data_IF_679584131151
#
_entry.id   IF_679584131151
#
_cell.length_a   1.000
_cell.length_b   1.000
_cell.length_c   1.000
_cell.angle_alpha   90.00
_cell.angle_beta   90.00
_cell.angle_gamma   90.00
#
_symmetry.space_group_name_H-M   'P 1'
#
loop_
_entity.id
_entity.type
_entity.pdbx_description
1 polymer ?
#
# COMPACT_ATOMS: atom_id res chain seq x y z
N UNK A 1 5.58 7.95 -13.91
CA UNK A 1 4.61 7.24 -13.73
C UNK A 1 5.00 6.49 -15.39
N UNK A 2 4.22 4.91 -15.39
CA UNK A 2 4.71 4.13 -16.57
C UNK A 2 3.13 3.48 -16.47
N UNK A 3 2.02 3.26 -15.30
CA UNK A 3 0.77 2.96 -15.44
C UNK A 3 0.27 3.59 -14.90
N UNK A 4 -1.14 3.81 -14.64
CA UNK A 4 -2.19 3.88 -13.80
C UNK A 4 -3.39 3.44 -13.76
N UNK A 5 -3.98 2.59 -12.50
CA UNK A 5 -5.51 1.88 -12.72
C UNK A 5 -6.35 2.82 -12.16
N UNK A 6 -7.67 2.60 -12.67
CA UNK A 6 -9.01 3.27 -11.64
C UNK A 6 -9.81 2.06 -12.27
N UNK A 7 -10.89 2.28 -11.57
CA UNK A 7 -12.39 1.33 -11.81
C UNK A 7 -12.80 1.02 -13.32
N UNK A 8 -12.53 2.12 -13.69
CA UNK A 8 -13.15 1.64 -15.34
C UNK A 8 -11.85 1.23 -16.52
N UNK A 9 -11.08 1.59 -16.39
CA UNK A 9 -9.01 1.69 -17.10
C UNK A 9 -8.17 1.25 -16.57
N UNK A 10 -7.03 0.84 -16.86
CA UNK A 10 -6.02 0.71 -16.70
C UNK A 10 -5.21 1.24 -17.87
N UNK A 11 -4.48 2.63 -17.80
CA UNK A 11 -3.80 3.32 -18.57
C UNK A 11 -2.31 2.87 -18.31
N UNK A 12 -1.85 1.90 -19.46
CA UNK A 12 -0.01 1.92 -19.54
C UNK A 12 0.99 2.20 -20.95
N UNK A 13 1.67 2.99 -20.76
CA UNK A 13 2.70 2.96 -21.42
C UNK A 13 3.61 1.20 -22.10
N UNK A 14 3.56 1.15 -23.49
CA UNK A 14 4.55 -0.21 -23.83
C UNK A 14 5.66 -0.05 -23.10
N UNK A 15 6.10 -1.50 -22.60
CA UNK A 15 6.83 -1.86 -21.51
C UNK A 15 8.15 -1.30 -22.12
N UNK A 16 8.28 -1.63 -23.56
CA UNK A 16 9.67 -0.98 -24.27
C UNK A 16 9.89 -0.04 -23.82
N UNK A 17 8.97 0.76 -23.88
CA UNK A 17 9.45 2.22 -23.63
C UNK A 17 9.93 2.52 -22.21
N UNK A 18 9.42 1.97 -21.15
CA UNK A 18 9.29 2.23 -19.42
C UNK A 18 11.10 2.64 -19.16
N UNK A 19 11.95 1.82 -19.68
CA UNK A 19 13.53 2.82 -19.56
C UNK A 19 14.12 3.69 -20.21
N UNK A 20 13.07 4.40 -21.09
CA UNK A 20 13.31 5.59 -21.84
C UNK A 20 12.77 6.64 -21.21
N UNK A 21 11.29 6.36 -20.66
CA UNK A 21 10.26 7.15 -20.00
C UNK A 21 10.06 7.49 -18.52
N UNK A 22 11.06 6.34 -17.82
CA UNK A 22 10.61 6.42 -16.31
C UNK A 22 12.41 5.91 -16.13
N UNK A 23 13.08 6.15 -14.82
CA UNK A 23 14.62 5.88 -14.46
C UNK A 23 14.32 4.31 -13.41
N UNK A 24 13.51 4.73 -12.99
CA UNK A 24 12.80 3.46 -12.60
C UNK A 24 12.70 1.76 -12.76
N UNK A 25 12.45 2.07 -13.96
CA UNK A 25 11.47 0.50 -14.55
C UNK A 25 12.60 0.13 -15.58
N UNK A 26 13.08 -1.22 -15.29
CA UNK A 26 13.29 -1.84 -16.69
C UNK A 26 12.81 -2.68 -17.01
N UNK A 27 12.08 -3.12 -17.74
CA UNK A 27 11.04 -4.17 -18.52
C UNK A 27 11.78 -5.77 -18.79
N UNK A 28 13.27 -5.73 -18.45
CA UNK A 28 13.51 -6.55 -18.77
C UNK A 28 13.68 -7.49 -17.41
N UNK A 29 13.47 -6.57 -16.14
CA UNK A 29 13.18 -7.23 -15.25
C UNK A 29 11.65 -7.39 -15.08
N UNK A 30 11.24 -8.81 -15.02
CA UNK A 30 10.17 -9.65 -15.33
C UNK A 30 9.31 -9.57 -14.39
N UNK A 31 9.66 -9.40 -13.02
CA UNK A 31 9.38 -9.91 -11.66
C UNK A 31 8.94 -8.37 -11.45
N UNK A 32 10.05 -7.52 -11.42
CA UNK A 32 9.33 -6.42 -11.03
C UNK A 32 8.28 -5.79 -12.32
N UNK A 33 8.20 -6.19 -13.81
CA UNK A 33 7.42 -5.41 -14.62
C UNK A 33 5.73 -6.25 -13.95
N UNK A 34 5.67 -7.67 -13.84
CA UNK A 34 4.75 -8.74 -13.31
C UNK A 34 4.15 -7.52 -11.89
N UNK A 35 5.08 -6.86 -11.17
CA UNK A 35 4.82 -6.36 -9.76
C UNK A 35 4.01 -5.49 -10.01
N UNK A 36 4.49 -4.70 -11.25
CA UNK A 36 4.61 -3.02 -11.26
C UNK A 36 2.62 -3.52 -12.25
N UNK A 37 2.61 -3.91 -12.90
CA UNK A 37 1.15 -4.68 -13.75
C UNK A 37 0.15 -5.04 -12.42
N UNK A 38 0.69 -6.04 -11.84
CA UNK A 38 0.00 -6.61 -10.30
C UNK A 38 -1.12 -4.90 -9.52
N UNK A 39 -0.01 -4.36 -9.56
CA UNK A 39 -0.23 -2.88 -8.61
C UNK A 39 -1.22 -2.12 -9.11
N UNK A 40 -1.22 -1.68 -10.23
CA UNK A 40 -2.23 -0.69 -10.92
C UNK A 40 -3.60 -2.06 -11.35
N UNK A 41 -3.12 -3.22 -11.53
CA UNK A 41 -4.78 -4.05 -11.30
C UNK A 41 -5.29 -3.83 -9.97
N UNK A 42 -4.68 -4.17 -8.81
CA UNK A 42 -5.36 -3.73 -7.35
C UNK A 42 -5.89 -2.41 -7.43
N UNK A 43 -5.43 -1.81 -8.12
CA UNK A 43 -6.04 -0.35 -8.11
C UNK A 43 -7.48 -0.08 -9.08
N UNK A 44 -7.54 -0.80 -10.06
CA UNK A 44 -8.83 -1.18 -10.48
C UNK A 44 -9.50 -2.09 -9.75
N UNK A 45 -9.34 -3.14 -9.28
CA UNK A 45 -10.05 -3.70 -8.61
C UNK A 45 -10.23 -2.86 -7.20
N UNK A 46 -9.73 -2.13 -6.35
CA UNK A 46 -9.86 -1.51 -5.40
C UNK A 46 -11.15 -0.16 -5.86
N UNK A 47 -10.85 0.32 -7.00
CA UNK A 47 -11.67 1.05 -7.62
C UNK A 47 -12.91 0.73 -7.93
N UNK A 48 -13.23 -0.19 -8.36
CA UNK A 48 -14.58 -1.00 -8.67
C UNK A 48 -15.26 -1.26 -7.05
N UNK A 49 -14.76 -1.61 -6.02
CA UNK A 49 -15.13 -1.52 -4.71
C UNK A 49 -15.75 -0.62 -4.01
N UNK A 50 -14.84 0.67 -4.43
CA UNK A 50 -14.94 1.98 -3.36
C UNK A 50 -15.91 2.67 -4.19
N UNK A 51 -16.72 3.11 -3.31
CA UNK A 51 -17.65 4.70 -3.50
C UNK A 51 -17.15 5.69 -4.62
N UNK A 52 -15.60 5.73 -4.15
CA UNK A 52 -14.97 6.81 -5.25
C UNK A 52 -14.14 6.16 -6.36
N UNK A 53 -14.87 5.80 -7.32
CA UNK A 53 -14.21 4.58 -8.79
C UNK A 53 -12.89 5.39 -8.94
N UNK A 54 -12.45 6.27 -9.11
CA UNK A 54 -11.32 7.35 -9.68
C UNK A 54 -10.95 7.64 -8.26
N UNK A 55 -11.18 7.59 -6.95
CA UNK A 55 -10.08 8.19 -6.26
C UNK A 55 -10.19 9.62 -5.94
N UNK A 56 -11.13 10.03 -6.94
CA UNK A 56 -11.43 11.47 -6.90
C UNK A 56 -11.78 12.35 -5.57
N UNK A 57 -12.49 11.32 -4.41
CA UNK A 57 -12.88 11.91 -3.36
C UNK A 57 -12.52 11.05 -2.33
N UNK A 58 -11.32 10.88 -1.97
CA UNK A 58 -11.04 10.43 -0.62
C UNK A 58 -9.92 11.45 0.35
N UNK A 59 -10.13 10.83 1.68
CA UNK A 59 -9.54 11.52 2.77
C UNK A 59 -8.94 10.98 3.32
N UNK A 60 -7.73 11.35 3.62
CA UNK A 60 -6.88 10.41 4.73
C UNK A 60 -6.44 9.06 4.21
N UNK A 61 -6.45 8.58 2.88
CA UNK A 61 -6.45 7.38 2.28
C UNK A 61 -5.19 6.26 1.57
N UNK A 62 -4.54 7.25 1.24
CA UNK A 62 -3.15 7.37 0.53
C UNK A 62 -2.63 6.13 0.87
N UNK A 63 -2.24 5.91 2.35
CA UNK A 63 -1.04 4.57 2.79
C UNK A 63 -2.08 3.24 2.25
N UNK A 64 -3.60 3.53 2.54
CA UNK A 64 -4.53 2.35 2.28
C UNK A 64 -4.38 2.23 0.60
N UNK A 65 -4.69 2.69 -0.26
CA UNK A 65 -5.01 2.76 -1.24
C UNK A 65 -3.38 2.07 -1.96
N UNK A 66 -2.69 2.89 -1.95
CA UNK A 66 -0.84 2.28 -2.12
C UNK A 66 -0.65 1.30 -1.75
N UNK A 67 -0.88 1.26 0.14
CA UNK A 67 -0.59 -0.20 0.59
C UNK A 67 -0.93 -1.02 0.42
N UNK A 68 -2.34 -1.10 0.08
CA UNK A 68 -2.58 -2.47 -0.60
C UNK A 68 -2.20 -3.20 -1.69
N UNK A 69 -1.93 -2.03 -2.95
CA UNK A 69 -1.23 -2.42 -4.54
C UNK A 69 0.17 -2.67 -3.76
N UNK A 70 1.07 -2.53 -3.06
CA UNK A 70 2.45 -2.23 -2.79
C UNK A 70 2.39 -4.05 -1.98
N UNK A 71 1.59 -4.52 -1.19
CA UNK A 71 1.62 -5.63 0.00
C UNK A 71 0.75 -6.72 -1.44
N UNK A 72 -0.19 -6.88 -1.99
CA UNK A 72 -0.96 -7.78 -2.78
C UNK A 72 -0.26 -7.82 -4.02
N UNK A 73 1.06 -6.80 -4.71
CA UNK A 73 1.66 -7.17 -5.95
C UNK A 73 2.50 -7.64 -5.59
N UNK A 74 3.17 -7.83 -4.12
CA UNK A 74 4.36 -8.13 -3.81
C UNK A 74 5.73 -7.79 -3.75
N UNK A 75 5.23 -6.66 -4.19
CA UNK A 75 6.19 -5.19 -4.06
C UNK A 75 6.85 -4.79 -2.36
N UNK A 76 6.14 -5.68 -1.44
CA UNK A 76 6.61 -5.17 0.18
C UNK A 76 7.38 -6.33 0.35
N UNK A 77 9.02 -6.55 -0.47
CA UNK A 77 9.99 -7.48 -0.23
C UNK A 77 10.53 -7.32 1.32
N UNK A 78 11.17 -8.33 1.71
CA UNK A 78 12.25 -8.56 2.43
C UNK A 78 13.07 -7.23 2.74
N UNK A 79 13.40 -6.68 1.77
CA UNK A 79 15.24 -5.52 1.65
C UNK A 79 13.57 -4.38 2.47
N UNK A 80 12.35 -4.15 1.73
CA UNK A 80 11.73 -3.72 2.56
C UNK A 80 11.18 -3.22 3.64
N UNK A 81 10.62 -4.49 3.92
CA UNK A 81 10.49 -5.27 5.84
C UNK A 81 11.53 -5.09 6.25
N UNK A 82 12.95 -5.12 5.88
CA UNK A 82 14.31 -4.86 7.12
C UNK A 82 14.22 -3.52 6.99
N UNK A 83 13.96 -2.36 5.96
CA UNK A 83 14.18 -1.02 6.47
C UNK A 83 13.49 -0.25 7.10
N UNK A 84 11.76 -1.11 7.02
CA UNK A 84 10.92 -0.60 8.45
C UNK A 84 10.59 -1.48 9.71
N UNK A 85 11.94 -2.33 9.74
CA UNK A 85 12.38 -3.11 10.89
C UNK A 85 13.14 -1.68 11.21
N UNK A 86 14.08 -1.56 10.67
CA UNK A 86 15.14 -0.64 11.03
C UNK A 86 14.56 1.25 11.46
N UNK A 87 13.28 0.93 10.88
CA UNK A 87 13.09 2.36 11.12
C UNK A 87 12.37 2.95 12.00
N UNK A 88 11.70 1.47 12.77
CA UNK A 88 10.81 1.20 13.93
C UNK A 88 11.77 1.50 14.86
N UNK A 89 12.85 0.25 14.77
CA UNK A 89 13.49 0.26 15.96
C UNK A 89 14.61 1.52 16.07
N UNK A 90 14.85 2.36 15.23
CA UNK A 90 15.51 3.46 15.21
C UNK A 90 14.24 4.92 15.19
N UNK A 91 13.23 5.11 15.62
CA UNK A 91 12.48 5.63 16.07
C UNK A 91 12.16 6.83 15.14
N UNK A 92 12.39 6.30 13.95
CA UNK A 92 11.95 7.56 12.28
C UNK A 92 10.30 6.66 12.00
N UNK A 93 10.16 5.82 12.37
CA UNK A 93 8.36 5.26 11.77
C UNK A 93 7.69 6.60 11.90
N UNK A 94 6.81 6.95 11.24
CA UNK A 94 5.99 8.34 11.50
C UNK A 94 4.91 8.42 12.58
N UNK A 95 4.25 8.72 13.30
CA UNK A 95 3.39 8.71 14.20
C UNK A 95 2.05 8.84 13.54
N UNK A 96 1.36 9.01 12.30
CA UNK A 96 -0.12 9.25 11.38
C UNK A 96 0.32 8.62 10.68
N UNK A 97 -0.97 7.93 9.84
CA UNK A 97 -1.15 7.05 8.68
C UNK A 97 -0.67 8.41 7.95
N UNK A 98 -1.46 9.40 7.88
CA UNK A 98 -1.16 10.90 6.74
C UNK A 98 0.30 10.71 6.19
N UNK A 99 1.45 10.64 7.19
CA UNK A 99 2.43 10.75 6.74
C UNK A 99 3.23 9.37 6.33
N UNK A 100 2.28 8.44 6.38
CA UNK A 100 3.17 6.51 5.22
C UNK A 100 3.20 7.09 4.32
N UNK A 101 2.43 8.35 3.40
CA UNK A 101 2.55 8.23 2.09
C UNK A 101 3.41 9.56 1.64
N UNK A 102 4.70 9.37 2.34
CA UNK A 102 5.93 10.48 2.80
C UNK A 102 7.00 9.98 2.52
N UNK A 103 8.37 10.46 1.55
CA UNK A 103 9.29 10.44 1.71
C UNK A 103 9.88 8.73 1.01
N UNK A 104 11.21 8.49 1.32
CA UNK A 104 11.49 7.53 0.38
C UNK A 104 10.95 5.84 0.84
N UNK A 105 10.38 6.00 2.08
CA UNK A 105 9.76 4.63 2.62
C UNK A 105 8.20 4.39 2.30
N UNK A 106 7.44 5.13 1.91
CA UNK A 106 6.15 5.33 1.72
C UNK A 106 5.55 4.28 1.39
N UNK A 107 5.82 3.36 0.43
CA UNK A 107 5.57 1.89 -0.15
C UNK A 107 5.74 0.62 1.30
N UNK A 108 6.91 0.80 1.61
CA UNK A 108 7.33 0.36 2.78
C UNK A 108 6.63 -0.01 3.64
N UNK A 109 6.08 1.39 4.68
CA UNK A 109 5.29 2.27 5.64
C UNK A 109 4.04 1.44 5.21
N UNK A 110 3.36 2.13 3.97
CA UNK A 110 1.92 1.63 3.64
C UNK A 110 1.80 0.03 3.43
N UNK A 111 2.51 -0.75 2.71
CA UNK A 111 2.32 -1.89 3.01
C UNK A 111 2.49 -2.45 3.69
N UNK A 112 3.23 -2.47 4.67
CA UNK A 112 3.21 -3.01 6.04
C UNK A 112 2.31 -2.62 7.24
N UNK A 113 1.71 -1.82 7.09
CA UNK A 113 0.42 -1.72 7.90
C UNK A 113 -0.61 -2.61 7.25
N UNK A 114 -0.51 -2.44 5.88
CA UNK A 114 -1.66 -2.93 5.57
C UNK A 114 -1.53 -4.83 5.64
N UNK A 115 -0.25 -5.32 5.70
CA UNK A 115 0.30 -6.42 6.21
C UNK A 115 -0.19 -6.73 7.24
N UNK A 116 0.52 -5.63 8.14
CA UNK A 116 -0.61 -6.33 9.91
C UNK A 116 -2.12 -6.17 9.76
N UNK A 117 -2.51 -5.35 8.77
CA UNK A 117 -4.50 -5.29 8.87
C UNK A 117 -4.69 -7.14 8.95
N UNK A 118 -3.76 -7.47 7.34
CA UNK A 118 -4.55 -8.93 7.20
C UNK A 118 -3.77 -9.97 8.15
N UNK A 119 -2.54 -9.90 9.11
CA UNK A 119 -2.31 -10.38 9.97
C UNK A 119 -3.43 -10.58 11.79
N UNK A 120 -4.01 -9.21 11.82
CA UNK A 120 -4.30 -9.57 12.77
C UNK A 120 -6.34 -9.48 12.38
N UNK A 121 -6.86 -8.95 11.05
CA UNK A 121 -7.93 -9.03 11.03
C UNK A 121 -8.33 -10.09 10.06
N UNK A 122 -7.61 -10.46 9.17
CA UNK A 122 -7.89 -10.97 8.33
C UNK A 122 -8.07 -10.96 6.80
N UNK A 123 -7.50 -11.40 5.62
CA UNK A 123 -7.86 -11.09 4.46
C UNK A 123 -9.60 -10.88 3.45
N UNK A 124 -10.40 -11.23 4.68
CA UNK A 124 -11.89 -11.09 4.21
C UNK A 124 -11.85 -9.80 4.58
N UNK A 125 -11.58 -9.20 6.19
CA UNK A 125 -11.71 -7.60 6.29
C UNK A 125 -11.25 -6.76 5.37
N UNK A 126 -9.71 -7.22 4.87
CA UNK A 126 -9.08 -6.22 3.71
C UNK A 126 -10.08 -5.96 2.61
N UNK A 127 -10.65 -6.77 2.07
CA UNK A 127 -12.02 -6.68 0.93
C UNK A 127 -13.14 -6.27 1.51
N UNK A 128 -13.23 -6.39 2.32
CA UNK A 128 -14.71 -5.07 3.34
C UNK A 128 -14.00 -3.70 3.14
N UNK A 129 -12.79 -3.33 3.35
CA UNK A 129 -12.06 -1.92 3.79
C UNK A 129 -12.31 -1.24 1.89
N UNK A 130 -12.54 -2.17 1.00
CA UNK A 130 -11.89 -1.20 0.42
C UNK A 130 -13.33 -0.49 -0.57
N UNK A 131 -14.36 -0.43 0.15
CA UNK A 131 -15.32 0.15 -0.32
C UNK A 131 -15.24 1.68 0.15
N UNK A 132 -14.39 1.93 1.53
CA UNK A 132 -14.48 2.96 2.35
C UNK A 132 -13.36 4.38 1.99
N UNK A 133 -13.92 6.34 1.64
CA UNK A 133 -13.15 6.18 1.21
C UNK A 133 -12.49 7.22 2.39
N UNK A 134 -12.56 7.31 3.40
CA UNK A 134 -12.34 7.84 4.37
C UNK A 134 -11.15 6.76 5.38
N UNK A 135 -10.23 7.61 5.80
CA UNK A 135 -9.99 7.14 6.85
C UNK A 135 -10.16 6.42 8.17
N UNK A 136 -11.20 7.31 8.61
CA UNK A 136 -12.05 7.38 10.00
C UNK A 136 -13.08 6.18 9.45
N UNK A 137 -13.09 6.18 8.43
CA UNK A 137 -14.49 4.57 7.81
C UNK A 137 -13.57 3.50 8.05
N UNK A 138 -12.43 3.32 7.82
CA UNK A 138 -11.51 2.25 7.96
C UNK A 138 -11.60 1.70 9.82
N UNK A 139 -10.59 2.89 10.15
CA UNK A 139 -10.14 2.55 11.66
C UNK A 139 -12.12 2.29 12.03
N UNK A 140 -12.94 3.11 12.07
CA UNK A 140 -13.94 2.69 12.27
C UNK A 140 -14.62 0.75 12.13
N UNK A 141 -14.40 0.54 10.91
CA UNK A 141 -14.65 -0.58 11.11
C UNK A 141 -13.85 -1.72 11.29
N UNK A 142 -12.11 -1.52 11.62
CA UNK A 142 -11.36 -2.55 12.32
C UNK A 142 -11.91 -2.10 13.79
N UNK A 143 -12.76 -1.57 14.45
CA UNK A 143 -13.03 -1.13 15.97
C UNK A 143 -12.00 -1.08 16.74
N UNK A 144 -10.64 0.11 15.97
CA UNK A 144 -9.37 0.22 16.22
C UNK A 144 -9.54 2.07 16.60
N UNK A 145 -8.40 2.80 16.93
CA UNK A 145 -7.84 3.89 17.27
C UNK A 145 -6.51 4.37 16.07
N UNK A 146 -6.24 4.86 15.24
CA UNK A 146 -4.80 5.35 14.81
C UNK A 146 -3.81 5.11 15.74
N UNK A 147 -3.62 5.67 16.92
CA UNK A 147 -2.78 5.24 17.71
C UNK A 147 -2.71 3.76 18.07
N UNK A 148 -4.17 2.83 17.86
CA UNK A 148 -3.56 1.17 18.21
C UNK A 148 -3.17 0.98 17.50
N UNK A 149 -3.74 1.24 16.33
CA UNK A 149 -3.16 0.56 15.04
C UNK A 149 -1.89 0.62 14.89
N UNK A 150 -1.33 1.73 14.86
CA UNK A 150 0.15 2.21 14.55
C UNK A 150 0.77 1.33 15.90
N UNK A 151 0.38 1.77 17.27
CA UNK A 151 1.10 0.36 18.33
C UNK A 151 1.21 -0.55 18.18
N UNK A 152 -0.01 -1.27 17.25
CA UNK A 152 -0.18 -2.73 16.65
C UNK A 152 1.25 -3.51 16.09
N UNK A 153 1.03 -2.63 15.00
CA UNK A 153 1.97 -2.39 13.62
C UNK A 153 3.35 -2.34 14.58
N UNK A 154 3.70 -1.38 15.36
CA UNK A 154 5.33 -1.05 15.30
C UNK A 154 5.89 -2.69 16.15
N UNK A 155 4.62 -3.26 17.34
CA UNK A 155 4.80 -4.45 18.23
C UNK A 155 4.93 -5.77 17.12
N UNK A 156 4.44 -5.97 16.31
CA UNK A 156 4.42 -6.55 15.63
C UNK A 156 6.19 -6.69 14.67
N UNK A 157 6.38 -5.75 14.34
CA UNK A 157 7.57 -6.24 13.79
C UNK A 157 8.44 -6.50 14.75
N UNK A 158 8.73 -5.53 16.10
CA UNK A 158 9.32 -6.48 16.71
C UNK A 158 9.09 -7.49 17.55
N UNK A 159 8.50 -8.06 17.96
CA UNK A 159 8.09 -9.61 18.21
C UNK A 159 8.69 -10.44 16.67
N UNK A 160 8.52 -10.00 15.45
CA UNK A 160 8.89 -11.07 14.52
C UNK A 160 9.99 -11.65 14.29
N UNK A 161 10.75 -11.18 14.82
CA UNK A 161 12.38 -10.99 14.13
C UNK A 161 12.89 -10.97 13.03
N UNK A 162 12.22 -9.87 12.37
CA UNK A 162 12.52 -9.22 10.42
C UNK A 162 13.92 -9.10 10.62
#
# INVERSE_FOLDING_TARGET
MVASGVAAKLDMLSPQQWAKESCEHDYADKIKTQQLITHELVHVFHGQSNVSPDFSDVTGLDWFVEGLATYASGQLDKVRISEISKAISGNKAPNSLDNFWTGKLKYGLSGSIVMYIEQKYGRRKLIELLKFNKKEEILNSLNTTEMDLLNGWKKYFVKSNY
#
